data_IF_728654923582
#
_entry.id   IF_728654923582
#
_cell.length_a   1.000
_cell.length_b   1.000
_cell.length_c   1.000
_cell.angle_alpha   90.00
_cell.angle_beta   90.00
_cell.angle_gamma   90.00
#
_symmetry.space_group_name_H-M   'P 1'
#
loop_
_entity.id
_entity.type
_entity.pdbx_description
1 polymer ?
#
# COMPACT_ATOMS: atom_id res chain seq x y z
N UNK A 1 -2.41 -11.51 -17.41
CA UNK A 1 -2.61 -10.50 -16.75
C UNK A 1 -2.55 -11.36 -15.23
N UNK A 2 -2.30 -10.47 -14.28
CA UNK A 2 -2.28 -11.27 -13.05
C UNK A 2 -3.38 -10.69 -12.16
N UNK A 3 -3.93 -11.62 -11.93
CA UNK A 3 -5.34 -11.41 -11.10
C UNK A 3 -5.15 -10.62 -10.02
N UNK A 4 -6.56 -10.34 -9.22
CA UNK A 4 -6.61 -8.97 -7.79
C UNK A 4 -6.00 -9.31 -7.06
N UNK A 5 -5.86 -10.67 -6.33
CA UNK A 5 -5.12 -11.19 -5.11
C UNK A 5 -3.78 -11.58 -5.27
N UNK A 6 -3.06 -11.84 -6.62
CA UNK A 6 -1.88 -11.55 -6.87
C UNK A 6 -1.17 -9.98 -7.09
N UNK A 7 -2.15 -8.95 -7.61
CA UNK A 7 -1.82 -7.88 -7.50
C UNK A 7 -1.68 -7.09 -5.94
N UNK A 8 -2.56 -7.89 -5.18
CA UNK A 8 -2.64 -7.59 -4.12
C UNK A 8 -1.37 -8.28 -3.04
N UNK A 9 -1.12 -9.19 -3.13
CA UNK A 9 0.19 -9.82 -2.15
C UNK A 9 1.21 -9.34 -2.96
N UNK A 10 1.34 -9.34 -4.31
CA UNK A 10 2.71 -8.35 -4.50
C UNK A 10 2.35 -6.74 -4.10
N UNK A 11 1.34 -5.89 -3.85
CA UNK A 11 1.74 -4.50 -3.17
C UNK A 11 2.29 -4.76 -1.66
N UNK A 12 1.62 -6.04 -0.83
CA UNK A 12 1.74 -6.57 0.34
C UNK A 12 3.04 -6.67 0.63
N UNK A 13 4.13 -7.72 -0.15
CA UNK A 13 5.41 -7.62 -0.22
C UNK A 13 5.90 -6.77 -0.53
N UNK A 14 5.98 -5.57 -1.30
CA UNK A 14 6.36 -4.44 -1.60
C UNK A 14 5.87 -3.51 -0.70
N UNK A 15 5.62 -3.60 -0.07
CA UNK A 15 4.99 -2.53 1.69
C UNK A 15 6.05 -2.98 2.63
N UNK A 16 5.83 -4.39 2.79
CA UNK A 16 6.84 -5.44 4.04
C UNK A 16 8.23 -4.86 3.58
N UNK A 17 9.00 -5.02 2.76
CA UNK A 17 10.25 -4.89 2.08
C UNK A 17 10.67 -3.64 2.45
N UNK A 18 10.02 -2.19 2.55
CA UNK A 18 10.09 -1.24 2.91
C UNK A 18 9.62 -0.35 4.40
N UNK A 19 8.92 -1.40 5.01
CA UNK A 19 8.14 -0.86 6.57
C UNK A 19 8.46 -2.29 6.85
N UNK A 20 9.23 -3.05 7.27
CA UNK A 20 9.46 -4.18 7.98
C UNK A 20 8.44 -4.25 9.31
N UNK A 21 8.42 -3.18 9.71
CA UNK A 21 7.75 -2.93 11.54
C UNK A 21 5.84 -2.57 10.65
N UNK A 22 5.66 -2.78 9.98
CA UNK A 22 4.11 -2.60 9.43
C UNK A 22 3.46 -3.64 9.89
N UNK A 23 2.33 -3.49 10.71
CA UNK A 23 1.47 -4.22 11.13
C UNK A 23 -0.02 -4.29 10.63
N UNK A 24 -1.12 -5.20 10.83
CA UNK A 24 -2.08 -4.82 10.37
C UNK A 24 -2.41 -4.76 9.37
N UNK A 25 -1.65 -4.86 8.41
CA UNK A 25 -1.93 -4.42 6.57
C UNK A 25 -3.08 -4.85 6.21
N UNK A 26 -3.88 -4.35 5.50
CA UNK A 26 -4.90 -4.99 4.99
C UNK A 26 -5.41 -4.07 3.92
N UNK A 27 -6.24 -4.90 2.88
CA UNK A 27 -6.54 -4.18 1.50
C UNK A 27 -7.84 -3.29 2.07
N UNK A 28 -7.75 -1.89 1.77
CA UNK A 28 -8.85 -1.06 1.56
C UNK A 28 -9.55 -1.14 0.14
N UNK A 29 -8.49 -0.69 -0.64
CA UNK A 29 -9.27 -0.51 -2.44
C UNK A 29 -8.48 -1.08 -3.34
N UNK A 30 -9.12 -1.51 -4.14
CA UNK A 30 -8.19 -1.88 -5.53
C UNK A 30 -9.21 -1.39 -6.83
N UNK A 31 -8.53 -1.17 -7.69
CA UNK A 31 -9.56 -0.42 -8.92
C UNK A 31 -8.07 -0.97 -9.87
N UNK A 32 -8.49 -1.42 -11.38
CA UNK A 32 -8.13 -2.36 -12.32
C UNK A 32 -8.50 -0.16 -13.58
N UNK A 33 -7.63 0.11 -13.61
CA UNK A 33 -7.59 1.56 -14.68
C UNK A 33 -8.72 1.06 -16.06
N UNK A 34 -8.59 2.20 -16.56
CA UNK A 34 -9.84 1.92 -17.77
C UNK A 34 -9.44 0.62 -18.61
N UNK A 35 -7.52 1.55 -18.95
CA UNK A 35 -7.37 0.90 -19.77
C UNK A 35 -6.83 -0.40 -19.96
N UNK A 36 -6.85 -1.09 -18.39
CA UNK A 36 -6.79 -2.81 -18.12
C UNK A 36 -5.04 -3.17 -18.02
N UNK A 37 -4.47 -1.64 -17.71
CA UNK A 37 -2.78 -1.78 -18.05
C UNK A 37 -2.38 -1.37 -16.43
N UNK A 38 -3.06 -1.11 -15.47
CA UNK A 38 -2.77 -0.88 -14.18
C UNK A 38 -3.34 -1.61 -13.08
N UNK A 39 -2.92 -1.79 -12.58
CA UNK A 39 -3.77 -2.21 -11.11
C UNK A 39 -3.59 -1.21 -9.70
N UNK A 40 -4.41 -0.52 -9.34
CA UNK A 40 -4.24 0.24 -8.14
C UNK A 40 -4.92 -0.30 -7.28
N UNK A 41 -3.65 -0.44 -6.21
CA UNK A 41 -3.74 -1.17 -4.96
C UNK A 41 -3.94 -0.14 -3.33
N UNK A 42 -4.62 -0.08 -2.61
CA UNK A 42 -4.61 0.93 -1.46
C UNK A 42 -4.53 -0.14 -0.18
N UNK A 43 -3.57 -0.19 0.51
CA UNK A 43 -3.35 -0.69 1.74
C UNK A 43 -3.66 0.02 2.67
N UNK A 44 -4.19 -0.10 3.80
CA UNK A 44 -3.51 0.46 5.22
C UNK A 44 -2.71 -0.52 6.27
N UNK A 45 -2.19 0.39 6.98
CA UNK A 45 -1.37 -0.40 7.99
C UNK A 45 -0.80 0.24 8.78
N UNK A 46 -0.59 -0.38 10.42
CA UNK A 46 -0.66 0.51 11.56
C UNK A 46 1.39 0.73 11.36
N UNK A 47 1.74 2.21 11.76
CA UNK A 47 3.04 2.19 11.16
C UNK A 47 3.70 3.28 12.37
N UNK A 48 4.81 3.74 12.91
CA UNK A 48 4.85 4.65 13.38
C UNK A 48 5.87 5.46 12.39
N UNK A 49 5.32 7.24 12.75
CA UNK A 49 5.55 7.85 11.80
C UNK A 49 7.13 8.97 12.77
N UNK A 50 7.02 9.52 11.36
CA UNK A 50 8.32 10.26 11.38
C UNK A 50 8.66 11.28 12.43
N UNK A 51 7.01 11.59 12.75
CA UNK A 51 6.87 12.87 13.31
C UNK A 51 7.04 12.93 14.67
N UNK A 52 7.96 13.36 15.08
CA UNK A 52 8.29 13.83 16.79
C UNK A 52 7.06 13.75 17.67
N UNK A 53 6.28 15.04 16.87
CA UNK A 53 4.80 14.93 18.03
C UNK A 53 4.21 13.89 17.80
N UNK A 54 3.62 12.96 16.74
CA UNK A 54 3.19 11.63 16.70
C UNK A 54 4.09 10.82 17.70
N UNK A 55 5.31 10.60 17.67
CA UNK A 55 5.92 9.43 18.36
C UNK A 55 5.93 9.75 20.37
N UNK A 56 5.56 11.19 20.36
CA UNK A 56 5.76 11.22 21.56
C UNK A 56 4.24 11.25 22.15
N UNK A 57 2.84 10.92 21.32
CA UNK A 57 1.65 11.11 22.28
C UNK A 57 1.46 9.32 21.80
N UNK A 58 1.92 9.03 20.43
CA UNK A 58 0.64 7.35 20.70
C UNK A 58 1.92 6.56 20.05
N UNK A 59 3.00 6.82 18.94
CA UNK A 59 3.64 5.63 18.86
C UNK A 59 3.61 5.36 17.32
N UNK A 60 2.18 4.61 17.37
CA UNK A 60 1.56 4.35 15.65
C UNK A 60 0.64 4.63 15.36
N UNK A 61 0.35 5.01 14.32
CA UNK A 61 -0.43 5.74 13.58
C UNK A 61 -0.93 4.71 11.86
N UNK A 62 -1.91 4.51 11.43
CA UNK A 62 -3.10 4.16 10.99
C UNK A 62 -2.64 5.03 9.26
N UNK A 63 -1.83 4.32 8.48
CA UNK A 63 -1.16 4.73 7.70
C UNK A 63 -2.23 3.89 6.14
N UNK A 64 -1.66 4.93 4.97
CA UNK A 64 -2.50 4.29 4.00
C UNK A 64 -0.89 4.74 2.65
N UNK A 65 -1.29 3.50 1.58
CA UNK A 65 -0.57 3.69 0.71
C UNK A 65 -0.85 3.76 -0.82
N UNK A 66 -0.88 3.95 -1.70
CA UNK A 66 -1.46 3.67 -3.04
C UNK A 66 -0.51 2.85 -3.60
N UNK A 67 -0.17 1.87 -4.50
CA UNK A 67 0.67 1.20 -5.21
C UNK A 67 -0.19 0.73 -6.77
N UNK A 68 0.96 1.23 -7.73
CA UNK A 68 0.63 1.18 -9.13
C UNK A 68 1.23 -0.01 -9.68
N UNK A 69 0.59 -0.64 -9.82
CA UNK A 69 1.55 -2.17 -10.59
C UNK A 69 1.02 -2.64 -11.92
N UNK A 70 1.93 -2.82 -12.84
CA UNK A 70 1.64 -3.64 -14.24
C UNK A 70 0.69 -4.95 -13.99
N UNK A 71 -0.32 -4.31 -14.67
CA UNK A 71 -1.34 -5.66 -15.14
C UNK A 71 -0.93 -7.09 -15.35
N UNK A 72 -0.03 -6.71 -16.05
CA UNK A 72 0.63 -8.07 -17.20
C UNK A 72 1.66 -8.54 -16.30
N UNK A 73 2.59 -8.21 -15.50
CA UNK A 73 3.69 -8.82 -14.85
C UNK A 73 3.28 -8.58 -13.25
N UNK A 74 2.67 -7.77 -12.50
CA UNK A 74 2.79 -7.36 -11.23
C UNK A 74 4.15 -6.29 -10.72
N UNK A 75 4.60 -5.79 -12.15
CA UNK A 75 5.50 -4.96 -11.05
C UNK A 75 5.38 -3.96 -10.34
N UNK A 76 5.44 -3.87 -9.55
CA UNK A 76 5.33 -2.46 -8.52
C UNK A 76 5.55 -0.82 -9.10
N UNK A 77 5.21 -0.32 -9.43
CA UNK A 77 5.14 0.69 -10.63
C UNK A 77 5.93 2.30 -9.57
N UNK A 78 4.98 2.36 -8.74
CA UNK A 78 5.00 3.54 -7.12
C UNK A 78 4.37 3.07 -6.29
N UNK A 79 4.69 3.64 -5.52
CA UNK A 79 4.22 3.59 -4.32
C UNK A 79 3.86 4.97 -3.14
N UNK A 80 2.46 5.51 -3.23
CA UNK A 80 2.72 6.75 -2.73
C UNK A 80 1.97 6.61 -1.44
N UNK A 81 1.87 7.87 -0.83
CA UNK A 81 1.34 8.35 0.58
C UNK A 81 -0.15 8.52 0.22
N UNK A 82 -1.50 7.77 0.54
CA UNK A 82 -2.84 8.39 0.29
C UNK A 82 -3.49 9.03 1.47
N UNK A 83 -3.45 10.28 0.89
CA UNK A 83 -4.82 11.23 2.04
C UNK A 83 -5.85 10.53 2.19
N UNK A 84 -6.71 9.95 3.29
CA UNK A 84 -8.12 9.71 3.13
C UNK A 84 -8.32 10.53 4.17
N UNK A 85 -9.54 11.76 3.86
CA UNK A 85 -10.35 12.95 4.26
C UNK A 85 -11.74 11.60 4.31
#
# INVERSE_FOLDING_TARGET
MINVKEATDKAKEHLISFFPEAEQVQLEEVELTEDKTHWLITLSYEGITSSVASSMLVGKSLLYKIFKLDAKNGEVISMKIRDIK
#
